data_IF_319434588922
#
_entry.id   IF_319434588922
#
_cell.length_a   1.000
_cell.length_b   1.000
_cell.length_c   1.000
_cell.angle_alpha   90.00
_cell.angle_beta   90.00
_cell.angle_gamma   90.00
#
_symmetry.space_group_name_H-M   'P 1'
#
loop_
_entity.id
_entity.type
_entity.pdbx_description
1 polymer ?
#
# COMPACT_ATOMS: atom_id res chain seq x y z
N UNK A 1 -15.83 27.28 10.67
CA UNK A 1 -15.81 27.75 9.83
C UNK A 1 -15.09 26.54 9.23
N UNK A 2 -15.68 25.70 8.19
CA UNK A 2 -14.74 24.80 6.93
C UNK A 2 -14.03 25.92 6.06
N UNK A 3 -12.63 25.92 6.68
CA UNK A 3 -12.03 26.49 5.93
C UNK A 3 -11.20 25.15 4.51
N UNK A 4 -11.90 25.94 3.10
CA UNK A 4 -11.77 25.23 2.28
C UNK A 4 -10.01 25.08 1.69
N UNK A 5 -9.63 24.02 2.25
CA UNK A 5 -8.45 23.28 1.84
C UNK A 5 -7.99 23.63 0.43
N UNK A 6 -6.93 24.48 0.18
CA UNK A 6 -6.40 24.80 -1.45
C UNK A 6 -5.59 23.50 -1.73
N UNK A 7 -5.97 22.74 -2.67
CA UNK A 7 -5.09 22.22 -3.28
C UNK A 7 -4.07 22.21 -4.61
N UNK A 8 -3.06 22.88 -3.41
CA UNK A 8 -2.11 23.33 -4.55
C UNK A 8 -1.27 22.37 -4.94
N UNK A 9 -0.38 22.42 -6.36
CA UNK A 9 0.71 21.96 -6.64
C UNK A 9 1.87 21.38 -5.11
N UNK A 10 2.25 21.79 -4.68
CA UNK A 10 3.13 21.63 -3.34
C UNK A 10 2.42 20.18 -2.61
N UNK A 11 1.37 20.67 -2.42
CA UNK A 11 0.11 19.71 -1.42
C UNK A 11 0.33 18.17 -2.32
N UNK A 12 -0.38 18.53 -3.33
CA UNK A 12 0.17 16.83 -4.39
C UNK A 12 1.19 16.17 -4.52
N UNK A 13 2.15 17.45 -4.20
CA UNK A 13 3.74 16.63 -4.43
C UNK A 13 3.70 15.89 -3.76
N UNK A 14 3.55 16.58 -2.57
CA UNK A 14 3.92 16.27 -0.64
C UNK A 14 3.39 14.99 -0.61
N UNK A 15 1.96 14.91 -1.07
CA UNK A 15 1.29 13.56 -0.72
C UNK A 15 2.11 12.46 -1.60
N UNK A 16 2.05 12.90 -2.84
CA UNK A 16 2.61 11.89 -3.77
C UNK A 16 4.23 11.41 -3.46
N UNK A 17 4.76 12.35 -3.11
CA UNK A 17 6.49 11.79 -2.68
C UNK A 17 6.54 10.98 -1.30
N UNK A 18 5.45 11.32 -0.22
CA UNK A 18 5.51 10.72 1.29
C UNK A 18 4.38 9.63 1.27
N UNK A 19 3.38 9.39 -0.02
CA UNK A 19 2.83 8.32 0.30
C UNK A 19 2.79 6.80 0.75
N UNK A 20 3.83 6.61 0.68
CA UNK A 20 4.06 5.19 1.38
C UNK A 20 5.78 5.53 2.41
N UNK A 21 5.88 6.32 2.57
CA UNK A 21 6.85 6.84 3.76
C UNK A 21 6.33 7.39 4.91
N UNK A 22 5.35 8.14 4.64
CA UNK A 22 4.64 8.49 6.04
C UNK A 22 3.20 7.98 6.08
N UNK A 23 2.73 7.81 7.51
CA UNK A 23 1.44 7.54 7.86
C UNK A 23 0.79 8.68 7.64
N UNK A 24 -0.74 8.73 7.03
CA UNK A 24 -1.84 9.75 6.34
C UNK A 24 -1.97 10.26 7.56
N UNK A 25 -2.15 10.34 9.05
CA UNK A 25 -2.22 10.95 10.22
C UNK A 25 -1.08 11.60 10.34
N UNK A 26 0.14 11.82 10.10
CA UNK A 26 1.12 12.40 9.94
C UNK A 26 1.21 13.77 8.83
N UNK A 27 0.55 12.71 7.60
CA UNK A 27 0.49 13.73 6.49
C UNK A 27 -0.57 15.14 6.82
N UNK A 28 -1.31 14.26 7.22
CA UNK A 28 -2.81 15.02 7.40
C UNK A 28 -2.08 16.30 8.65
N UNK A 29 -1.54 15.79 9.73
CA UNK A 29 -1.18 16.71 10.39
C UNK A 29 -0.39 18.38 9.99
N UNK A 30 0.58 17.54 8.98
CA UNK A 30 1.55 18.14 8.54
C UNK A 30 0.89 18.90 7.25
N UNK A 31 -0.47 19.01 6.86
CA UNK A 31 -1.00 19.84 5.69
C UNK A 31 -2.25 20.25 6.28
N UNK A 32 -2.33 20.31 7.74
CA UNK A 32 -3.45 20.79 8.31
C UNK A 32 -4.59 20.43 8.11
N UNK A 33 -4.99 19.51 7.55
CA UNK A 33 -6.31 19.07 7.12
C UNK A 33 -6.47 17.33 7.80
N UNK A 34 -7.84 16.88 7.42
CA UNK A 34 -8.41 15.53 7.77
C UNK A 34 -7.57 14.18 6.86
N UNK A 35 -7.24 12.92 7.93
CA UNK A 35 -6.81 11.97 6.92
C UNK A 35 -7.79 11.43 6.12
N UNK A 36 -9.05 11.46 6.34
CA UNK A 36 -9.57 11.34 4.67
C UNK A 36 -9.54 11.92 3.71
N UNK A 37 -9.55 13.75 4.37
CA UNK A 37 -8.98 14.32 2.76
C UNK A 37 -7.71 14.14 2.01
N UNK A 38 -6.66 13.19 2.90
CA UNK A 38 -5.16 12.99 2.56
C UNK A 38 -5.62 11.60 1.54
N UNK A 39 -6.87 10.97 2.33
CA UNK A 39 -6.74 9.47 1.49
C UNK A 39 -7.76 10.13 -0.14
N UNK A 40 -8.79 11.16 -0.13
CA UNK A 40 -9.11 11.32 -1.56
C UNK A 40 -8.35 11.87 -2.15
N UNK A 41 -7.36 12.48 -1.90
CA UNK A 41 -6.28 13.17 -3.10
C UNK A 41 -5.65 11.93 -3.44
N UNK A 42 -5.29 10.98 -2.75
CA UNK A 42 -3.92 10.07 -2.91
C UNK A 42 -5.30 9.24 -4.19
N UNK A 43 -6.33 9.18 -3.94
CA UNK A 43 -7.21 8.26 -4.70
C UNK A 43 -7.20 8.98 -5.91
N UNK A 44 -7.52 10.65 -6.04
CA UNK A 44 -7.55 11.27 -7.54
C UNK A 44 -6.12 11.21 -8.32
N UNK A 45 -4.70 10.69 -6.85
CA UNK A 45 -3.85 11.31 -7.64
C UNK A 45 -3.81 9.59 -8.78
N UNK A 46 -4.53 8.53 -8.97
CA UNK A 46 -4.34 7.16 -8.23
C UNK A 46 -3.27 6.40 -7.87
N UNK A 47 -3.07 7.01 -6.95
CA UNK A 47 -1.86 6.41 -5.80
C UNK A 47 -2.65 4.90 -4.87
N UNK A 48 -1.54 3.83 -4.98
CA UNK A 48 -2.04 2.84 -4.81
C UNK A 48 -2.58 2.79 -2.94
N UNK A 49 -3.45 2.35 -2.86
CA UNK A 49 -3.79 2.00 -1.55
C UNK A 49 -2.99 1.89 -0.54
N UNK A 50 -2.69 2.41 0.48
CA UNK A 50 -1.64 2.77 1.48
C UNK A 50 -2.23 1.54 2.42
N UNK A 51 -1.59 0.51 2.82
CA UNK A 51 -2.09 0.04 3.85
C UNK A 51 -1.25 0.04 5.14
N UNK A 52 -2.04 -0.32 6.07
CA UNK A 52 -1.27 -0.01 7.71
C UNK A 52 -0.16 -0.55 7.08
N UNK A 53 0.87 0.10 8.04
CA UNK A 53 1.98 -0.43 7.99
C UNK A 53 2.47 -1.94 8.95
N UNK A 54 3.36 -2.82 9.17
CA UNK A 54 2.92 -3.91 9.33
C UNK A 54 2.88 -3.82 10.70
N UNK A 55 1.91 -4.59 12.20
CA UNK A 55 1.42 -4.43 12.88
C UNK A 55 2.40 -5.50 14.16
N UNK A 56 3.56 -5.56 13.25
CA UNK A 56 4.89 -6.63 13.70
C UNK A 56 5.41 -5.83 14.71
N UNK A 57 5.91 -7.11 15.79
CA UNK A 57 6.87 -6.73 16.50
C UNK A 57 8.15 -6.31 16.26
N UNK A 58 9.13 -5.46 16.84
CA UNK A 58 9.91 -4.62 16.83
C UNK A 58 11.17 -6.24 16.57
N UNK A 59 11.11 -7.23 16.50
CA UNK A 59 12.06 -8.08 16.43
C UNK A 59 11.41 -9.47 15.05
N UNK A 60 10.66 -8.53 14.40
CA UNK A 60 10.22 -8.94 13.22
C UNK A 60 11.64 -9.09 11.82
N UNK A 61 13.08 -9.42 12.05
CA UNK A 61 13.57 -9.04 11.06
C UNK A 61 13.60 -10.10 9.95
N UNK A 62 13.35 -9.34 8.77
CA UNK A 62 13.35 -10.21 7.20
C UNK A 62 14.71 -10.12 6.59
N UNK A 63 15.76 -10.69 5.94
CA UNK A 63 17.13 -10.27 5.62
C UNK A 63 16.54 -10.11 4.38
N UNK A 64 17.65 -9.00 3.67
CA UNK A 64 17.81 -8.35 2.69
C UNK A 64 17.61 -9.22 1.53
N UNK A 65 18.25 -10.63 1.60
CA UNK A 65 18.04 -11.61 0.52
C UNK A 65 16.75 -12.54 0.23
N UNK A 66 16.07 -12.51 1.73
CA UNK A 66 14.82 -13.10 1.46
C UNK A 66 13.58 -12.11 0.87
N UNK A 67 14.10 -10.83 0.74
CA UNK A 67 13.51 -9.45 0.00
C UNK A 67 13.50 -9.83 -1.07
N UNK A 68 14.74 -9.70 -1.62
CA UNK A 68 15.33 -10.17 -3.25
C UNK A 68 14.78 -11.36 -4.09
N UNK A 69 14.87 -12.73 -3.00
CA UNK A 69 13.96 -13.97 -3.14
C UNK A 69 13.16 -13.70 -3.64
N UNK A 70 11.98 -12.82 -2.32
CA UNK A 70 10.41 -12.91 -2.83
C UNK A 70 10.17 -11.93 -3.92
N UNK A 71 11.19 -10.71 -4.09
CA UNK A 71 10.98 -10.06 -5.30
C UNK A 71 10.50 -10.88 -6.38
N UNK A 72 11.86 -11.90 -7.08
CA UNK A 72 11.93 -12.96 -7.92
C UNK A 72 10.60 -13.72 -8.24
N UNK A 73 9.85 -13.91 -7.06
CA UNK A 73 8.91 -14.85 -7.53
C UNK A 73 8.02 -14.31 -8.14
N UNK A 74 7.20 -13.03 -8.04
CA UNK A 74 6.68 -11.73 -8.81
C UNK A 74 6.89 -11.78 -10.36
N UNK A 75 6.46 -11.73 -11.31
CA UNK A 75 6.14 -11.90 -12.82
C UNK A 75 5.52 -10.59 -13.11
N UNK A 76 5.69 -9.34 -13.93
CA UNK A 76 4.59 -8.42 -14.37
C UNK A 76 3.30 -9.65 -15.34
N UNK A 77 2.31 -8.95 -14.83
CA UNK A 77 0.78 -9.56 -15.86
C UNK A 77 0.96 -10.63 -15.36
N UNK A 78 1.68 -11.04 -14.13
CA UNK A 78 0.89 -12.78 -13.38
C UNK A 78 -0.43 -12.45 -12.91
N UNK A 79 -1.37 -13.50 -13.14
CA UNK A 79 -2.54 -13.50 -12.03
C UNK A 79 -2.10 -13.66 -10.88
N UNK A 80 -2.37 -13.24 -9.77
CA UNK A 80 -2.29 -13.81 -8.17
C UNK A 80 -3.17 -13.90 -7.45
N UNK A 81 -2.99 -14.50 -6.51
CA UNK A 81 -4.59 -14.56 -5.32
C UNK A 81 -3.83 -14.64 -4.49
N UNK A 82 -3.70 -13.69 -3.16
CA UNK A 82 -2.85 -13.47 -2.03
C UNK A 82 -4.21 -13.21 -0.87
N UNK A 83 -3.54 -13.98 0.07
CA UNK A 83 -4.20 -14.35 1.20
C UNK A 83 -3.53 -13.06 2.68
N UNK A 84 -4.36 -12.06 2.50
CA UNK A 84 -3.99 -10.61 3.19
C UNK A 84 -4.29 -10.87 5.04
N UNK A 85 -3.79 -10.82 5.92
CA UNK A 85 -4.24 -10.76 7.29
C UNK A 85 -4.67 -9.77 7.56
N UNK A 86 -5.48 -9.25 8.07
CA UNK A 86 -5.82 -7.79 8.53
C UNK A 86 -6.01 -7.89 10.34
N UNK A 87 -6.09 -8.88 11.25
CA UNK A 87 -5.73 -9.16 12.35
C UNK A 87 -5.85 -10.67 12.49
N UNK A 88 -5.99 -10.94 14.18
CA UNK A 88 -5.96 -12.40 14.54
C UNK A 88 -7.51 -13.04 14.27
N UNK A 89 -7.01 -14.11 13.22
CA UNK A 89 -8.18 -15.12 12.43
C UNK A 89 -8.48 -14.43 11.34
N UNK A 90 -9.08 -13.41 10.90
CA UNK A 90 -9.59 -12.16 9.99
C UNK A 90 -8.09 -12.01 8.64
N UNK A 91 -8.36 -12.48 7.75
CA UNK A 91 -7.96 -12.25 6.60
C UNK A 91 -8.60 -12.31 5.40
N UNK A 92 -8.14 -11.06 4.21
CA UNK A 92 -9.18 -11.23 3.24
C UNK A 92 -8.05 -11.42 1.69
N UNK A 93 -9.01 -12.32 1.13
CA UNK A 93 -8.18 -12.93 -0.05
C UNK A 93 -8.29 -11.47 -1.31
N UNK A 94 -7.68 -11.14 -2.31
CA UNK A 94 -7.28 -10.29 -3.39
C UNK A 94 -6.55 -11.09 -4.05
N UNK A 95 -7.49 -11.58 -5.47
CA UNK A 95 -7.51 -12.17 -6.71
C UNK A 95 -7.26 -10.62 -7.59
N UNK A 96 -5.83 -10.97 -8.34
CA UNK A 96 -5.78 -9.91 -9.06
C UNK A 96 -4.04 -9.99 -10.16
N UNK A 97 -3.74 -9.19 -10.87
CA UNK A 97 -2.59 -9.23 -11.90
C UNK A 97 -1.51 -8.21 -11.07
N UNK A 98 -0.69 -8.79 -10.94
CA UNK A 98 0.86 -7.89 -10.90
C UNK A 98 0.96 -6.49 -12.05
N UNK A 99 0.52 -5.26 -11.56
CA UNK A 99 0.86 -4.57 -12.33
C UNK A 99 2.40 -3.75 -12.57
N UNK A 100 3.12 -3.75 -11.26
CA UNK A 100 3.62 -3.35 -11.20
C UNK A 100 4.93 -4.44 -10.41
N UNK A 101 6.36 -3.76 -10.28
CA UNK A 101 7.28 -4.28 -9.22
C UNK A 101 8.13 -3.34 -9.23
N UNK A 102 8.97 -3.15 -8.11
CA UNK A 102 10.03 -2.59 -7.98
C UNK A 102 10.65 -3.68 -7.08
N UNK A 103 11.61 -2.76 -6.06
CA UNK A 103 12.98 -4.02 -4.97
C UNK A 103 11.97 -3.76 -3.99
N UNK A 104 11.56 -2.87 -3.52
CA UNK A 104 10.74 -3.30 -1.96
C UNK A 104 9.30 -3.76 -2.07
N UNK A 105 8.47 -3.68 -2.86
CA UNK A 105 7.01 -3.96 -3.28
C UNK A 105 6.60 -4.57 -4.30
N UNK A 106 5.49 -4.59 -4.38
CA UNK A 106 4.36 -5.35 -5.79
C UNK A 106 3.45 -4.61 -5.87
N UNK A 107 3.28 -4.44 -6.89
CA UNK A 107 1.79 -3.53 -7.14
C UNK A 107 0.74 -4.35 -7.88
N UNK A 108 -0.50 -4.51 -6.99
CA UNK A 108 -1.32 -5.75 -7.48
C UNK A 108 -2.08 -4.93 -7.67
N UNK A 109 -2.86 -5.36 -9.29
CA UNK A 109 -4.41 -4.58 -9.87
C UNK A 109 -5.60 -5.96 -9.44
N UNK A 110 -6.42 -5.17 -8.79
CA UNK A 110 -7.46 -5.82 -8.43
C UNK A 110 -8.74 -5.79 -9.00
N UNK A 111 -10.17 -5.93 -9.21
CA UNK A 111 -11.29 -5.63 -9.47
C UNK A 111 -12.05 -5.76 -7.44
N UNK A 112 -12.91 -4.73 -7.21
CA UNK A 112 -13.29 -4.46 -6.31
C UNK A 112 -15.06 -4.17 -6.48
N UNK A 113 -16.46 -4.29 -6.66
CA UNK A 113 -17.57 -4.41 -7.04
C UNK A 113 -17.20 -3.61 -8.57
N UNK A 114 -16.86 -4.22 -9.81
CA UNK A 114 -15.99 -3.64 -10.78
C UNK A 114 -15.74 -2.90 -11.26
N UNK A 115 -15.14 -1.99 -9.77
CA UNK A 115 -14.05 -1.08 -9.88
C UNK A 115 -12.33 -1.53 -9.87
N UNK A 116 -11.91 -1.10 -10.65
CA UNK A 116 -10.50 -1.61 -10.72
C UNK A 116 -9.81 -0.72 -9.41
N UNK A 117 -8.37 -1.30 -8.79
CA UNK A 117 -8.04 -0.91 -7.76
C UNK A 117 -6.75 -1.34 -7.87
N UNK A 118 -6.28 -0.84 -7.10
CA UNK A 118 -4.22 -0.85 -7.38
C UNK A 118 -4.15 -0.57 -5.57
N UNK A 119 -3.49 -1.54 -5.31
CA UNK A 119 -2.94 -1.92 -3.25
C UNK A 119 -1.53 -2.43 -3.91
N UNK A 120 -0.49 -1.88 -3.66
CA UNK A 120 1.07 -2.51 -2.99
C UNK A 120 1.04 -3.15 -1.75
N UNK A 121 1.99 -4.37 -1.85
CA UNK A 121 2.72 -4.98 -0.93
C UNK A 121 3.99 -5.23 -1.14
N UNK A 122 4.57 -4.45 -0.04
CA UNK A 122 5.58 -4.64 0.05
C UNK A 122 6.63 -6.35 0.32
N UNK A 123 7.68 -6.62 0.08
CA UNK A 123 8.30 -7.93 0.52
C UNK A 123 8.47 -8.06 1.84
N UNK A 124 8.59 -7.57 2.50
CA UNK A 124 8.98 -7.72 4.44
C UNK A 124 7.75 -8.14 4.43
N UNK A 125 6.27 -7.94 3.91
CA UNK A 125 5.24 -8.72 4.57
C UNK A 125 4.50 -10.09 4.38
N UNK A 126 5.46 -10.20 2.62
CA UNK A 126 5.36 -11.73 2.47
C UNK A 126 6.63 -12.65 3.32
N UNK A 127 7.57 -11.76 3.69
CA UNK A 127 8.38 -13.11 4.14
C UNK A 127 8.27 -13.17 5.75
N UNK A 128 7.49 -12.24 6.05
CA UNK A 128 6.75 -12.31 7.56
C UNK A 128 5.48 -13.47 7.76
N UNK A 129 4.94 -13.46 6.48
CA UNK A 129 3.53 -13.79 6.49
C UNK A 129 2.29 -13.60 6.81
N UNK A 130 2.08 -12.02 6.56
CA UNK A 130 1.06 -11.57 7.22
C UNK A 130 0.68 -11.14 5.62
N UNK A 131 1.27 -11.46 4.17
CA UNK A 131 0.52 -11.85 2.88
C UNK A 131 0.90 -13.12 2.55
N UNK A 132 -0.05 -13.73 2.03
CA UNK A 132 0.63 -14.94 1.32
C UNK A 132 0.14 -14.95 -0.10
N UNK A 133 1.12 -15.90 -0.74
CA UNK A 133 0.11 -15.99 -2.25
C UNK A 133 -0.16 -17.14 -1.73
N UNK A 134 -1.41 -18.00 -2.57
CA UNK A 134 -2.34 -18.94 -2.91
C UNK A 134 -3.10 -19.12 -4.31
#
# INVERSE_FOLDING_TARGET
MAVAFERKKETLDFVRDNWEIMYKKDMAKKLGCSTSLVSVIGGELGLPIQRKLPTLPKDSFCTIDSIRRMRNDFRLGQKITLKVQRSRGKYKVISGVVANKTDYLVLVKWKKYGKDRRESFRYDEFCVGEVRVV
#
